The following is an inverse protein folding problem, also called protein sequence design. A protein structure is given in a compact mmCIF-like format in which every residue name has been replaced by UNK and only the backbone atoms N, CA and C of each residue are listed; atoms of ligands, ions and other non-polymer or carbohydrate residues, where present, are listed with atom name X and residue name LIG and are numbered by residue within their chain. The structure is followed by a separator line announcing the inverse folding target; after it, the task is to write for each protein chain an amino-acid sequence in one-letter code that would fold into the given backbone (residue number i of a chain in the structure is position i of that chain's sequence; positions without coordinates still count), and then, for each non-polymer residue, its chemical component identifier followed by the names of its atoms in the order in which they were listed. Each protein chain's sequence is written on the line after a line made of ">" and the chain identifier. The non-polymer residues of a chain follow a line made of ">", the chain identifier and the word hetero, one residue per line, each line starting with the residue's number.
data_IF_515066369671
#
_entry.id   IF_515066369671
#
_cell.length_a   1.000
_cell.length_b   1.000
_cell.length_c   1.000
_cell.angle_alpha   90.00
_cell.angle_beta   90.00
_cell.angle_gamma   90.00
#
_symmetry.space_group_name_H-M   'P 1'
#
loop_
_entity.id
_entity.type
_entity.pdbx_description
1 polymer ?
#
# COMPACT_ATOMS: atom_id res chain seq x y z
N UNK A 1 -19.55 -23.22 23.24
CA UNK A 1 -18.11 -22.41 23.29
C UNK A 1 -18.12 -21.13 23.09
N UNK A 2 -18.72 -20.57 22.16
CA UNK A 2 -18.53 -18.99 21.86
C UNK A 2 -19.15 -18.17 22.84
N UNK A 3 -20.29 -18.83 23.15
CA UNK A 3 -21.52 -18.15 24.08
C UNK A 3 -20.57 -17.70 25.53
N UNK A 4 -19.91 -18.99 26.02
CA UNK A 4 -18.84 -19.27 27.50
C UNK A 4 -17.96 -18.03 27.42
N UNK A 5 -17.15 -18.06 26.22
CA UNK A 5 -16.30 -17.16 26.15
C UNK A 5 -16.35 -15.65 26.00
N UNK A 6 -17.96 -15.37 25.20
CA UNK A 6 -18.40 -13.77 25.31
C UNK A 6 -18.33 -13.70 26.61
N UNK A 7 -19.31 -14.42 27.73
CA UNK A 7 -19.64 -13.89 29.00
C UNK A 7 -18.20 -13.80 30.05
N UNK A 8 -17.38 -14.62 29.60
CA UNK A 8 -16.28 -14.58 30.31
C UNK A 8 -15.54 -13.28 29.91
N UNK A 9 -15.65 -12.45 28.87
CA UNK A 9 -14.71 -11.66 28.58
C UNK A 9 -14.79 -10.26 29.10
N UNK A 10 -15.76 -10.09 29.88
CA UNK A 10 -16.42 -9.02 30.20
C UNK A 10 -16.95 -8.84 31.08
N UNK A 11 -16.64 -8.49 32.62
CA UNK A 11 -17.98 -8.52 33.68
C UNK A 11 -19.49 -8.32 33.71
N UNK A 12 -19.22 -6.88 32.50
CA UNK A 12 -20.03 -6.10 32.13
C UNK A 12 -21.40 -6.94 31.57
N UNK A 13 -21.14 -8.28 31.28
CA UNK A 13 -21.95 -9.34 30.03
C UNK A 13 -22.92 -9.66 30.77
N UNK A 14 -24.00 -10.04 31.26
CA UNK A 14 -24.48 -10.87 31.79
C UNK A 14 -25.66 -12.09 31.14
N UNK A 15 -26.22 -11.61 30.20
CA UNK A 15 -26.65 -12.58 28.78
C UNK A 15 -26.02 -12.56 28.04
N UNK A 16 -25.90 -13.67 27.08
CA UNK A 16 -25.40 -13.64 25.27
C UNK A 16 -26.27 -14.30 24.99
N UNK A 17 -26.72 -14.61 24.16
CA UNK A 17 -27.29 -15.48 22.99
C UNK A 17 -27.74 -15.23 21.28
N UNK A 18 -27.48 -15.84 21.06
CA UNK A 18 -27.27 -16.23 19.45
C UNK A 18 -27.66 -17.16 18.90
N UNK A 19 -28.44 -17.04 17.63
CA UNK A 19 -29.10 -18.14 16.79
C UNK A 19 -27.87 -19.04 16.29
N UNK A 20 -27.35 -20.24 16.80
CA UNK A 20 -27.05 -21.19 16.27
C UNK A 20 -27.22 -22.14 14.86
N UNK A 21 -28.69 -21.79 14.70
CA UNK A 21 -29.50 -22.53 13.65
C UNK A 21 -29.30 -22.15 12.12
N UNK A 22 -29.61 -20.64 12.16
CA UNK A 22 -30.22 -19.55 10.85
C UNK A 22 -28.39 -18.66 11.34
N UNK A 23 -27.87 -18.42 12.57
CA UNK A 23 -27.23 -17.04 12.14
C UNK A 23 -27.43 -15.67 12.28
N UNK A 24 -28.85 -15.50 12.28
CA UNK A 24 -29.35 -14.41 11.63
C UNK A 24 -29.59 -13.06 12.74
N UNK A 25 -29.58 -13.56 14.02
CA UNK A 25 -29.25 -12.29 15.27
C UNK A 25 -28.79 -12.94 16.48
N UNK A 26 -28.43 -11.71 17.69
CA UNK A 26 -27.35 -11.97 18.66
C UNK A 26 -28.36 -10.68 19.37
N UNK A 27 -28.57 -11.38 20.67
CA UNK A 27 -29.21 -11.26 21.70
C UNK A 27 -27.84 -10.73 23.01
N UNK A 28 -27.41 -9.62 23.28
CA UNK A 28 -26.47 -9.29 24.65
C UNK A 28 -27.28 -8.79 25.76
N UNK A 29 -26.93 -8.58 27.10
CA UNK A 29 -27.28 -8.28 27.90
C UNK A 29 -26.15 -7.56 29.00
N UNK A 30 -26.02 -6.50 29.17
CA UNK A 30 -25.41 -5.67 29.20
C UNK A 30 -25.70 -4.99 30.19
N UNK A 31 -25.01 -4.77 31.77
CA UNK A 31 -24.97 -3.93 32.78
C UNK A 31 -24.00 -2.82 33.23
N UNK A 32 -24.49 -2.13 33.34
CA UNK A 32 -23.42 -0.73 33.52
C UNK A 32 -24.00 0.27 34.92
N UNK A 33 -22.94 0.92 35.86
CA UNK A 33 -23.58 1.28 36.96
C UNK A 33 -23.55 2.67 36.17
N UNK A 34 -24.75 3.16 36.89
CA UNK A 34 -25.61 4.81 35.82
C UNK A 34 -24.99 5.54 36.55
N UNK A 35 -24.08 5.92 36.49
CA UNK A 35 -24.04 8.07 36.78
C UNK A 35 -24.37 8.71 35.82
N UNK A 36 -25.64 9.79 36.28
CA UNK A 36 -26.50 10.72 35.78
C UNK A 36 -26.14 11.45 34.38
N UNK A 37 -26.25 10.27 33.27
CA UNK A 37 -25.40 11.16 32.22
C UNK A 37 -26.35 9.85 31.06
N UNK A 38 -26.84 10.63 30.22
CA UNK A 38 -28.17 10.63 29.22
C UNK A 38 -26.99 9.31 28.28
N UNK A 39 -26.84 8.15 28.26
CA UNK A 39 -25.48 7.63 27.22
C UNK A 39 -26.64 7.04 26.01
N UNK A 40 -26.21 7.39 24.80
CA UNK A 40 -26.98 7.05 23.95
C UNK A 40 -26.23 5.84 23.17
N UNK A 41 -26.49 5.16 23.87
CA UNK A 41 -26.22 3.50 23.27
C UNK A 41 -26.08 3.02 21.40
N UNK A 42 -27.05 3.31 21.32
CA UNK A 42 -27.55 3.36 19.50
C UNK A 42 -26.19 3.92 18.83
N UNK A 43 -25.70 5.20 19.14
CA UNK A 43 -25.43 6.13 18.54
C UNK A 43 -23.76 5.45 18.65
N UNK A 44 -23.51 4.43 19.80
CA UNK A 44 -21.85 3.96 20.50
C UNK A 44 -21.63 2.89 19.70
N UNK A 45 -22.98 1.68 19.86
CA UNK A 45 -23.15 0.43 19.10
C UNK A 45 -23.34 0.14 17.64
N UNK A 46 -23.66 1.40 16.72
CA UNK A 46 -23.26 2.00 15.35
C UNK A 46 -21.79 2.47 14.62
N UNK A 47 -21.58 2.78 15.65
CA UNK A 47 -20.37 3.41 15.41
C UNK A 47 -19.09 1.87 15.52
N UNK A 48 -19.22 0.99 16.20
CA UNK A 48 -18.57 0.35 16.80
C UNK A 48 -18.93 -0.89 15.96
N UNK A 49 -19.87 -1.18 15.13
CA UNK A 49 -20.12 -1.92 14.50
C UNK A 49 -20.20 -1.47 12.89
N UNK A 50 -19.77 -0.30 12.75
CA UNK A 50 -19.05 0.28 11.85
C UNK A 50 -17.68 0.17 11.47
N UNK A 51 -17.09 -0.01 12.64
CA UNK A 51 -15.58 -0.39 12.66
C UNK A 51 -15.30 -1.39 13.06
N UNK A 52 -16.04 -2.36 13.33
CA UNK A 52 -15.57 -4.13 13.65
C UNK A 52 -15.32 -4.18 12.55
N UNK A 53 -13.81 -5.39 12.33
CA UNK A 53 -13.92 -5.85 10.97
C UNK A 53 -13.33 -7.60 12.01
N UNK A 54 -14.79 -8.22 10.79
CA UNK A 54 -14.74 -9.55 11.19
C UNK A 54 -13.90 -10.46 10.63
N UNK A 55 -13.30 -9.75 9.18
CA UNK A 55 -12.09 -10.63 8.67
C UNK A 55 -11.57 -9.57 7.83
N UNK A 56 -10.18 -9.52 8.43
CA UNK A 56 -9.16 -8.44 7.54
C UNK A 56 -7.65 -9.30 7.54
N UNK A 57 -7.44 -9.40 6.11
CA UNK A 57 -5.76 -9.59 5.86
C UNK A 57 -4.77 -8.15 5.90
N UNK A 58 -4.10 -8.33 6.11
CA UNK A 58 -3.38 -6.84 7.45
C UNK A 58 -3.06 -6.13 5.52
N UNK A 59 -3.00 -5.15 5.64
CA UNK A 59 -2.12 -4.35 4.78
C UNK A 59 -3.27 -4.26 2.97
N UNK A 60 -4.45 -5.17 3.11
CA UNK A 60 -5.26 -4.95 2.25
C UNK A 60 -6.49 -4.52 2.63
N UNK A 61 -7.06 -3.44 1.57
CA UNK A 61 -8.42 -2.68 2.34
C UNK A 61 -9.66 -3.42 1.44
N UNK A 62 -9.30 -3.33 0.03
CA UNK A 62 -10.18 -3.65 -0.63
C UNK A 62 -9.82 -4.76 -2.18
N UNK A 63 -10.64 -5.26 -2.28
CA UNK A 63 -10.02 -6.44 -3.64
C UNK A 63 -11.36 -6.73 -4.57
N UNK A 64 -11.36 -6.04 -5.79
CA UNK A 64 -12.35 -6.05 -6.85
C UNK A 64 -11.95 -6.83 -8.09
N UNK A 65 -12.45 -7.80 -8.26
CA UNK A 65 -12.49 -8.80 -9.25
C UNK A 65 -13.02 -8.30 -10.09
N UNK A 66 -12.44 -8.13 -11.99
CA UNK A 66 -12.12 -7.57 -13.00
C UNK A 66 -11.93 -8.79 -14.00
N UNK A 67 -13.09 -8.57 -15.31
CA UNK A 67 -12.85 -9.13 -16.54
C UNK A 67 -12.06 -8.53 -17.46
N UNK A 68 -11.00 -8.71 -18.20
CA UNK A 68 -10.27 -7.97 -18.84
C UNK A 68 -9.88 -8.51 -20.16
N UNK A 69 -10.44 -8.37 -21.45
CA UNK A 69 -10.15 -9.34 -22.70
C UNK A 69 -8.51 -8.57 -22.79
N UNK A 70 -7.45 -9.52 -23.13
CA UNK A 70 -6.70 -9.27 -23.90
C UNK A 70 -6.49 -9.36 -25.39
N UNK A 71 -5.24 -8.87 -25.90
CA UNK A 71 -5.19 -8.47 -27.18
C UNK A 71 -5.34 -9.74 -28.24
N UNK A 72 -5.26 -10.90 -27.50
CA UNK A 72 -5.62 -12.08 -28.01
C UNK A 72 -6.74 -12.23 -28.62
N UNK A 73 -7.55 -11.75 -27.75
CA UNK A 73 -9.33 -11.60 -27.61
C UNK A 73 -9.39 -13.21 -26.63
N UNK A 74 -8.83 -13.31 -25.75
CA UNK A 74 -8.96 -14.16 -24.70
C UNK A 74 -9.75 -13.24 -23.41
N UNK A 75 -10.50 -13.79 -22.61
CA UNK A 75 -11.13 -13.35 -21.09
C UNK A 75 -10.33 -13.63 -20.17
N UNK A 76 -9.51 -12.87 -19.57
CA UNK A 76 -8.60 -12.89 -17.82
C UNK A 76 -9.61 -12.01 -16.96
N UNK A 77 -9.36 -12.77 -16.11
CA UNK A 77 -9.90 -12.26 -14.71
C UNK A 77 -8.46 -11.71 -13.81
N UNK A 78 -8.77 -10.14 -13.73
CA UNK A 78 -8.12 -9.65 -13.05
C UNK A 78 -8.38 -9.36 -11.55
N UNK A 79 -7.43 -9.72 -10.78
CA UNK A 79 -7.89 -9.15 -9.19
C UNK A 79 -7.11 -7.57 -8.77
N UNK A 80 -8.20 -6.69 -8.73
CA UNK A 80 -7.19 -5.23 -8.48
C UNK A 80 -7.97 -4.86 -6.64
N UNK A 81 -6.99 -4.75 -6.12
CA UNK A 81 -6.72 -4.62 -5.00
C UNK A 81 -6.13 -3.13 -4.39
N UNK A 82 -6.83 -2.51 -3.56
CA UNK A 82 -6.62 -1.57 -2.34
C UNK A 82 -5.47 -1.92 -1.36
N UNK A 83 -4.29 -1.29 -1.19
CA UNK A 83 -3.21 -1.73 -0.27
C UNK A 83 -2.47 -2.76 -0.90
N UNK A 84 -0.90 -2.74 -0.13
CA UNK A 84 -0.01 -3.11 -0.44
C UNK A 84 0.98 -4.43 0.60
N UNK A 85 0.47 -5.87 0.81
CA UNK A 85 0.86 -6.44 0.92
C UNK A 85 1.25 -8.29 -0.07
N UNK A 86 2.54 -7.93 -0.39
CA UNK A 86 2.60 -9.12 -1.54
C UNK A 86 2.85 -10.35 -1.07
N UNK A 87 3.58 -10.23 0.18
CA UNK A 87 3.94 -11.25 0.90
C UNK A 87 2.80 -12.66 1.24
N UNK A 88 1.44 -11.75 1.76
CA UNK A 88 0.39 -12.43 1.52
C UNK A 88 -0.75 -13.44 0.73
N UNK A 89 -0.60 -12.20 -0.43
CA UNK A 89 -0.93 -12.44 -1.99
C UNK A 89 0.20 -14.07 -2.25
N UNK A 90 1.35 -13.63 -1.99
CA UNK A 90 2.16 -15.40 -2.94
C UNK A 90 1.81 -16.33 -1.86
N UNK A 91 1.13 -16.24 -0.48
CA UNK A 91 0.55 -17.58 -0.05
C UNK A 91 -0.51 -18.36 -0.70
N UNK A 92 -1.30 -17.12 -1.14
CA UNK A 92 -2.35 -17.78 -2.32
C UNK A 92 -2.02 -18.22 -3.74
N UNK A 93 -0.55 -18.95 -3.89
CA UNK A 93 -0.24 -19.29 -5.51
C UNK A 93 -1.22 -20.38 -5.71
N UNK A 94 -1.64 -21.18 -5.13
CA UNK A 94 -2.65 -21.77 -5.58
C UNK A 94 -3.95 -21.82 -6.36
N UNK A 95 -4.06 -20.25 -6.26
CA UNK A 95 -5.28 -19.80 -6.54
C UNK A 95 -5.06 -18.40 -7.39
N UNK A 96 -4.00 -17.96 -7.26
CA UNK A 96 -3.37 -16.55 -8.09
C UNK A 96 -1.76 -16.61 -8.79
N UNK A 97 -2.02 -16.30 -10.15
CA UNK A 97 -0.32 -16.77 -10.45
C UNK A 97 0.27 -15.20 -9.96
N UNK A 98 1.25 -15.63 -9.06
CA UNK A 98 2.01 -14.87 -8.78
C UNK A 98 3.63 -14.07 -9.67
N UNK A 99 2.89 -15.17 -11.09
CA UNK A 99 4.79 -14.13 -11.82
C UNK A 99 3.85 -13.21 -12.50
N UNK A 100 2.48 -12.90 -12.58
CA UNK A 100 2.07 -11.87 -13.11
C UNK A 100 1.84 -10.65 -12.17
N UNK A 101 2.36 -10.85 -11.03
CA UNK A 101 1.63 -9.92 -9.73
C UNK A 101 2.53 -8.83 -10.12
N UNK A 102 1.38 -7.81 -10.31
CA UNK A 102 2.09 -6.43 -10.60
C UNK A 102 1.55 -5.45 -9.05
N UNK A 103 2.34 -4.68 -9.01
CA UNK A 103 2.13 -3.04 -8.12
C UNK A 103 2.63 -1.79 -8.85
N UNK A 104 1.78 -0.93 -8.57
CA UNK A 104 2.23 0.33 -8.67
C UNK A 104 3.12 0.86 -7.83
N UNK A 105 3.30 0.21 -6.42
CA UNK A 105 4.51 0.91 -5.41
C UNK A 105 5.38 0.21 -5.78
N UNK A 106 6.88 0.89 -6.51
CA UNK A 106 8.21 0.96 -6.89
C UNK A 106 8.87 0.50 -5.50
N UNK A 107 8.85 0.71 -4.72
CA UNK A 107 9.67 0.42 -3.51
C UNK A 107 9.62 -0.93 -3.09
N UNK A 108 8.32 -1.27 -3.13
CA UNK A 108 7.78 -2.46 -2.73
C UNK A 108 7.90 -3.79 -3.57
N UNK A 109 7.88 -3.37 -4.95
CA UNK A 109 8.68 -4.29 -6.18
C UNK A 109 9.86 -3.75 -6.34
N UNK A 110 10.68 -2.86 -5.98
CA UNK A 110 12.38 -3.16 -6.12
C UNK A 110 12.90 -4.11 -4.39
N UNK A 111 12.21 -3.71 -3.55
CA UNK A 111 12.46 -5.25 -2.57
C UNK A 111 12.12 -6.64 -2.92
N UNK A 112 10.99 -6.69 -3.21
CA UNK A 112 10.83 -8.00 -3.67
C UNK A 112 11.31 -8.84 -4.68
N UNK A 113 11.48 -8.38 -6.24
CA UNK A 113 11.80 -8.62 -7.13
C UNK A 113 12.82 -8.35 -7.80
N UNK A 114 13.69 -7.05 -7.18
CA UNK A 114 14.98 -5.90 -7.50
C UNK A 114 14.60 -4.72 -8.19
N UNK A 115 15.76 -4.20 -8.72
CA UNK A 115 15.83 -3.48 -9.28
C UNK A 115 15.10 -2.97 -10.53
N UNK A 116 15.78 -3.60 -11.62
CA UNK A 116 15.41 -4.40 -12.65
C UNK A 116 13.85 -4.15 -13.14
N UNK A 117 13.00 -4.72 -11.90
CA UNK A 117 11.51 -4.68 -12.13
C UNK A 117 11.05 -3.37 -11.53
N UNK A 118 11.57 -2.61 -10.42
CA UNK A 118 10.94 -1.64 -9.98
C UNK A 118 11.19 -0.24 -11.67
N UNK A 119 12.42 -0.58 -11.95
CA UNK A 119 12.69 0.29 -13.30
C UNK A 119 11.58 0.03 -14.37
N UNK A 120 10.99 -1.01 -14.95
CA UNK A 120 10.13 -1.49 -15.71
C UNK A 120 8.70 -0.85 -15.38
N UNK A 121 8.66 -0.82 -13.48
CA UNK A 121 7.44 -0.30 -12.74
C UNK A 121 7.47 0.89 -13.40
N UNK A 122 8.36 1.72 -13.17
CA UNK A 122 8.63 3.04 -13.18
C UNK A 122 8.31 3.78 -14.71
N UNK A 123 9.00 2.69 -15.65
CA UNK A 123 8.56 2.97 -17.16
C UNK A 123 7.07 3.04 -17.15
N UNK A 124 6.16 2.02 -16.95
CA UNK A 124 5.03 1.35 -17.01
C UNK A 124 4.36 2.89 -16.27
N UNK A 125 4.67 3.13 -14.99
CA UNK A 125 3.66 4.10 -14.56
C UNK A 125 3.64 5.53 -14.84
N UNK A 126 4.67 6.29 -15.23
CA UNK A 126 5.12 7.46 -16.22
C UNK A 126 4.13 7.32 -17.64
N UNK A 127 4.02 6.11 -18.44
CA UNK A 127 3.41 6.25 -19.65
C UNK A 127 2.35 5.91 -19.30
N UNK A 128 1.06 5.43 -18.12
CA UNK A 128 0.56 4.89 -18.05
C UNK A 128 -0.44 6.67 -17.03
N UNK A 129 0.50 7.19 -17.17
CA UNK A 129 -0.33 8.78 -16.56
C UNK A 129 -0.18 9.50 -17.75
N UNK A 130 0.76 9.50 -18.90
CA UNK A 130 0.67 10.52 -19.93
C UNK A 130 -0.17 9.93 -21.00
N UNK A 131 -0.64 8.54 -21.10
CA UNK A 131 -1.61 7.86 -21.77
C UNK A 131 -3.00 8.29 -21.39
N UNK A 132 -3.63 8.69 -20.55
CA UNK A 132 -4.69 9.26 -19.55
C UNK A 132 -5.08 10.38 -20.06
N UNK A 133 -4.25 11.13 -20.64
CA UNK A 133 -3.92 12.59 -21.23
C UNK A 133 -4.36 12.17 -22.75
N UNK A 134 -4.03 11.26 -23.17
CA UNK A 134 -3.62 10.81 -24.73
C UNK A 134 -2.47 11.65 -25.36
N UNK A 135 -1.52 11.94 -24.58
CA UNK A 135 -0.21 12.15 -24.41
C UNK A 135 0.97 10.76 -25.20
N UNK A 136 1.70 11.03 -26.15
CA UNK A 136 2.57 9.91 -26.77
C UNK A 136 3.97 10.35 -26.21
N UNK A 137 4.54 9.82 -25.62
CA UNK A 137 6.00 9.67 -24.99
C UNK A 137 6.79 8.80 -25.74
N UNK A 138 7.97 9.05 -26.55
CA UNK A 138 9.05 7.63 -26.93
C UNK A 138 9.27 7.34 -25.80
N UNK A 139 9.35 5.78 -25.52
CA UNK A 139 9.79 5.08 -24.98
C UNK A 139 11.39 4.92 -24.34
N UNK A 140 11.82 5.82 -25.34
CA UNK A 140 13.52 6.10 -25.12
C UNK A 140 13.68 7.09 -23.60
N UNK A 141 12.93 7.96 -23.96
CA UNK A 141 13.05 9.07 -22.76
C UNK A 141 12.57 8.48 -21.40
N UNK A 142 11.29 7.50 -21.27
CA UNK A 142 11.02 7.07 -20.16
C UNK A 142 11.97 6.40 -19.83
N UNK A 143 12.78 5.63 -20.75
CA UNK A 143 13.87 4.38 -20.34
C UNK A 143 15.06 5.16 -19.63
N UNK A 144 15.32 6.43 -20.21
CA UNK A 144 16.75 6.96 -19.34
C UNK A 144 16.16 7.50 -18.17
N UNK A 145 15.28 7.77 -17.91
CA UNK A 145 14.54 8.63 -16.90
C UNK A 145 14.30 7.30 -15.60
N UNK A 146 14.24 5.95 -15.81
CA UNK A 146 13.98 5.43 -14.95
C UNK A 146 15.66 4.49 -14.92
N UNK A 147 16.10 3.93 -15.86
CA UNK A 147 17.52 4.34 -15.72
C UNK A 147 18.59 5.17 -14.69
N UNK A 148 17.97 6.34 -14.89
CA UNK A 148 19.03 7.20 -13.74
C UNK A 148 18.19 7.41 -12.34
N UNK A 149 17.42 6.87 -12.32
CA UNK A 149 16.54 6.48 -11.11
C UNK A 149 17.11 5.54 -10.05
N UNK A 150 17.72 4.71 -10.87
CA UNK A 150 17.91 2.97 -10.69
C UNK A 150 19.30 2.98 -10.85
N UNK A 151 20.12 3.74 -11.27
CA UNK A 151 21.54 3.40 -11.94
C UNK A 151 22.17 2.63 -10.55
N UNK A 152 22.00 2.99 -9.35
CA UNK A 152 22.91 2.75 -8.25
C UNK A 152 22.56 1.79 -7.26
N UNK A 153 21.68 0.84 -8.39
CA UNK A 153 20.79 -0.19 -7.70
C UNK A 153 19.46 -0.14 -6.43
N UNK A 154 19.18 1.37 -6.24
CA UNK A 154 18.37 2.10 -5.57
C UNK A 154 17.43 2.59 -6.09
N UNK A 155 16.50 2.58 -5.84
CA UNK A 155 15.47 3.50 -6.22
C UNK A 155 15.34 5.49 -5.80
N UNK A 156 15.76 6.11 -6.71
CA UNK A 156 16.54 7.72 -6.20
C UNK A 156 15.00 8.67 -6.84
N UNK A 157 14.33 8.88 -5.64
CA UNK A 157 13.70 9.99 -6.36
C UNK A 157 14.66 11.13 -6.91
N UNK A 158 14.17 12.43 -7.92
CA UNK A 158 14.76 13.22 -8.28
C UNK A 158 14.63 14.46 -7.77
N UNK A 159 14.69 14.53 -6.45
CA UNK A 159 14.82 15.67 -5.12
C UNK A 159 16.65 15.91 -4.52
N UNK A 160 16.37 17.10 -3.45
CA UNK A 160 17.42 17.66 -2.71
C UNK A 160 17.96 16.24 -2.17
N UNK A 161 17.65 15.19 -1.74
CA UNK A 161 18.10 14.00 -1.00
C UNK A 161 19.03 13.30 -1.52
N UNK A 162 18.35 12.76 -3.22
CA UNK A 162 19.12 11.85 -4.43
C UNK A 162 20.59 12.37 -4.69
N UNK A 163 20.34 14.27 -5.34
CA UNK A 163 21.35 14.79 -5.34
C UNK A 163 22.61 15.01 -5.05
N UNK A 164 22.36 14.85 -3.61
CA UNK A 164 23.55 14.82 -2.98
C UNK A 164 24.65 13.51 -3.01
N UNK A 165 24.42 12.08 -3.84
CA UNK A 165 24.71 11.33 -4.43
C UNK A 165 25.58 11.38 -5.67
N UNK A 166 25.21 12.53 -5.69
CA UNK A 166 25.78 12.83 -7.17
C UNK A 166 27.40 13.28 -7.13
N UNK A 167 28.27 13.01 -8.64
CA UNK A 167 29.58 13.26 -8.05
C UNK A 167 30.28 14.98 -8.33
N UNK A 168 28.97 15.48 -8.79
CA UNK A 168 29.60 16.70 -9.01
C UNK A 168 28.99 18.08 -7.91
N UNK A 169 30.14 18.36 -7.40
CA UNK A 169 29.72 19.77 -6.22
C UNK A 169 29.29 20.98 -6.97
N UNK A 170 29.51 21.06 -8.30
CA UNK A 170 28.99 22.71 -8.83
C UNK A 170 27.48 21.89 -8.86
N UNK A 171 27.39 20.75 -9.89
CA UNK A 171 25.98 20.38 -9.92
C UNK A 171 25.13 20.59 -8.75
N UNK A 172 25.34 20.01 -7.19
CA UNK A 172 24.69 20.11 -6.18
C UNK A 172 24.78 21.54 -5.64
N UNK A 173 25.45 22.07 -5.92
CA UNK A 173 25.27 23.90 -5.50
C UNK A 173 24.47 24.68 -6.12
N UNK A 174 24.60 24.45 -7.63
CA UNK A 174 23.43 24.84 -8.21
C UNK A 174 22.10 24.44 -8.39
N UNK A 175 21.79 23.35 -7.62
CA UNK A 175 20.36 23.13 -7.77
C UNK A 175 19.88 23.72 -6.22
N UNK A 176 20.17 23.42 -5.19
CA UNK A 176 19.74 23.62 -3.93
C UNK A 176 20.84 23.99 -2.67
N UNK A 177 20.26 24.31 -1.30
CA UNK A 177 21.47 24.51 -0.46
C UNK A 177 23.13 24.59 -0.79
N UNK A 178 23.35 25.83 -1.70
CA UNK A 178 25.02 26.18 -2.22
C UNK A 178 25.83 26.07 -0.65
N UNK A 179 25.56 26.73 0.11
CA UNK A 179 26.12 26.91 1.07
C UNK A 179 26.76 25.80 2.05
N UNK A 180 25.72 24.53 1.86
CA UNK A 180 25.71 23.78 2.31
C UNK A 180 26.62 22.44 2.12
N UNK A 181 26.83 22.47 0.22
CA UNK A 181 27.36 21.19 -0.45
C UNK A 181 28.77 22.35 -0.56
N UNK A 182 28.94 23.48 -0.89
CA UNK A 182 30.52 24.12 -0.94
C UNK A 182 31.26 23.89 0.75
N UNK A 183 30.48 23.98 1.67
CA UNK A 183 31.03 23.94 3.28
C UNK A 183 31.86 22.37 2.76
N UNK A 184 30.98 21.34 2.82
CA UNK A 184 30.85 19.73 2.59
C UNK A 184 32.07 19.55 1.99
N UNK A 185 31.72 19.97 0.20
CA UNK A 185 32.93 19.60 -0.66
C UNK A 185 34.68 20.02 -0.40
N UNK A 186 34.90 21.34 0.87
CA UNK A 186 35.98 22.00 1.06
C UNK A 186 36.50 21.72 2.03
N UNK A 187 35.28 20.41 3.30
CA UNK A 187 35.50 19.82 4.19
C UNK A 187 36.26 18.40 3.88
N UNK A 188 36.03 17.93 2.57
CA UNK A 188 36.03 16.56 2.56
C UNK A 188 37.52 16.61 0.98
N UNK A 189 37.71 17.94 0.47
CA UNK A 189 38.87 17.62 -0.03
C UNK A 189 38.39 17.91 -1.15
N UNK A 190 37.05 17.95 -1.92
CA UNK A 190 36.81 17.14 -3.05
C UNK A 190 36.87 18.50 -4.33
N UNK A 191 37.91 17.99 -5.43
CA UNK A 191 37.82 18.62 -6.52
C UNK A 191 36.72 19.23 -6.86
N UNK A 192 36.49 20.63 -7.39
CA UNK A 192 35.46 21.20 -7.69
C UNK A 192 35.15 21.37 -9.30
#
# INVERSE_FOLDING_TARGET
>A
MRVNAVLQSNPAIQRYCFDQEQELWCEVDLALPFSKVHLDLTSVVTTLAQNAVVLETKGLTRCLLSETTTKSGQKETVLSKEGINMNELIKHADVLDVNRLYSNEVHAMANKYGIEVALKVIEKEIKDVFAVYGIEVDPRHLSLVADYMCFEGVYKPLNRHAIRSNSSPLQQMTFETSYKFIKQATMLGKDC
#
